data_IF_063164300460
#
_entry.id   IF_063164300460
#
_cell.length_a   1.000
_cell.length_b   1.000
_cell.length_c   1.000
_cell.angle_alpha   90.00
_cell.angle_beta   90.00
_cell.angle_gamma   90.00
#
_symmetry.space_group_name_H-M   'P 1'
#
loop_
_entity.id
_entity.type
_entity.pdbx_description
1 polymer ?
#
# COMPACT_ATOMS: atom_id res chain seq x y z
N UNK A 1 14.04 7.34 10.90
CA UNK A 1 12.80 7.10 11.16
C UNK A 1 12.38 5.68 11.29
N UNK A 2 11.67 5.24 11.50
CA UNK A 2 11.07 3.62 12.19
C UNK A 2 9.69 3.41 11.26
N UNK A 3 10.02 2.94 10.50
CA UNK A 3 8.47 2.65 9.81
C UNK A 3 7.44 0.99 10.85
N UNK A 4 6.25 1.17 11.19
CA UNK A 4 5.68 0.54 11.84
C UNK A 4 5.13 -0.55 10.73
N UNK A 5 5.52 -2.12 10.79
CA UNK A 5 4.88 -3.28 9.74
C UNK A 5 4.05 -3.91 10.58
N UNK A 6 3.24 -4.80 10.28
CA UNK A 6 2.27 -5.62 10.79
C UNK A 6 3.64 -6.59 10.56
N UNK A 7 3.43 -7.68 11.91
CA UNK A 7 4.15 -9.02 12.66
C UNK A 7 3.34 -9.95 12.50
N UNK A 8 3.51 -11.21 12.70
CA UNK A 8 3.08 -12.40 12.78
C UNK A 8 1.80 -12.51 12.82
N UNK A 9 0.38 -12.67 13.89
CA UNK A 9 -0.81 -13.00 13.94
C UNK A 9 -1.36 -11.40 13.66
N UNK A 10 -1.20 -10.10 13.25
CA UNK A 10 -1.24 -9.41 12.43
C UNK A 10 -1.30 -9.12 11.07
N UNK A 11 -0.87 -10.67 10.47
CA UNK A 11 -0.49 -10.55 9.24
C UNK A 11 -1.49 -11.87 8.78
N UNK A 12 -1.91 -11.99 7.10
CA UNK A 12 -2.59 -12.98 6.40
C UNK A 12 -1.70 -14.63 6.71
N UNK A 13 -2.08 -15.50 7.34
CA UNK A 13 -1.59 -16.69 7.41
C UNK A 13 -0.45 -16.54 5.74
N UNK A 14 0.74 -16.79 6.27
CA UNK A 14 1.59 -17.11 5.44
C UNK A 14 2.34 -16.38 4.30
N UNK A 15 1.77 -14.97 4.58
CA UNK A 15 2.26 -13.57 3.37
C UNK A 15 3.34 -12.86 4.51
N UNK A 16 4.04 -12.85 2.96
CA UNK A 16 5.68 -12.11 3.79
C UNK A 16 5.62 -10.84 2.76
N UNK A 17 6.25 -9.56 3.59
CA UNK A 17 6.76 -8.83 2.65
C UNK A 17 7.88 -8.70 1.27
N UNK A 18 7.54 -8.22 0.14
CA UNK A 18 8.25 -8.34 -0.48
C UNK A 18 9.80 -8.26 0.10
N UNK A 19 11.02 -8.37 -0.12
CA UNK A 19 12.46 -7.92 0.37
C UNK A 19 12.77 -6.67 -0.12
N UNK A 20 12.26 -6.46 -1.30
CA UNK A 20 12.78 -5.15 -1.50
C UNK A 20 12.24 -3.58 -0.85
N UNK A 21 10.43 -4.19 -0.85
CA UNK A 21 9.59 -2.84 0.32
C UNK A 21 10.43 -3.16 1.62
N UNK A 22 11.23 -4.25 2.05
CA UNK A 22 11.75 -4.40 3.42
C UNK A 22 12.80 -3.34 3.24
N UNK A 23 13.75 -3.19 2.59
CA UNK A 23 14.92 -2.60 2.15
C UNK A 23 14.62 -1.24 1.67
N UNK A 24 13.49 -0.86 1.14
CA UNK A 24 13.24 0.67 0.88
C UNK A 24 12.41 0.98 2.10
N UNK A 25 12.01 0.46 2.76
CA UNK A 25 11.45 1.28 4.25
C UNK A 25 12.55 1.11 5.48
N UNK A 26 13.05 0.45 5.28
CA UNK A 26 14.79 0.94 5.99
C UNK A 26 15.57 1.81 5.84
N UNK A 27 15.46 2.41 4.85
CA UNK A 27 16.10 3.63 4.17
C UNK A 27 15.40 4.92 3.95
N UNK A 28 13.68 5.00 3.81
CA UNK A 28 12.71 5.74 3.63
C UNK A 28 12.61 7.22 3.73
N UNK A 29 12.75 7.94 2.55
CA UNK A 29 12.93 9.24 2.60
C UNK A 29 11.69 9.47 1.83
N UNK A 30 10.54 10.42 2.31
CA UNK A 30 9.02 10.71 1.74
C UNK A 30 9.61 11.26 0.51
N UNK A 31 11.13 12.29 0.31
CA UNK A 31 11.04 12.90 -1.09
C UNK A 31 11.40 11.97 -2.24
N UNK A 32 11.80 10.65 -2.13
CA UNK A 32 11.55 9.82 -2.87
C UNK A 32 10.57 9.08 -3.66
N UNK A 33 9.03 9.87 -3.02
CA UNK A 33 8.12 9.10 -3.71
C UNK A 33 6.93 10.03 -3.73
N UNK A 34 7.05 11.42 -3.03
CA UNK A 34 5.90 12.44 -3.32
C UNK A 34 5.36 12.27 -4.10
N UNK A 35 3.49 12.15 -4.35
CA UNK A 35 2.89 12.58 -3.48
C UNK A 35 2.71 11.12 -2.32
N UNK A 36 3.19 10.03 -2.56
CA UNK A 36 2.60 9.33 -2.01
C UNK A 36 3.63 9.30 -0.55
N UNK A 37 3.15 8.70 0.72
CA UNK A 37 3.92 8.63 1.84
C UNK A 37 3.77 6.85 2.04
N UNK A 38 5.03 6.16 2.64
CA UNK A 38 4.58 5.08 3.04
C UNK A 38 3.79 4.91 4.49
N UNK A 39 3.06 3.99 4.92
CA UNK A 39 2.12 4.19 6.54
C UNK A 39 3.10 3.50 7.25
N UNK A 40 2.65 3.89 8.71
CA UNK A 40 3.56 2.89 9.77
C UNK A 40 4.37 4.07 10.60
N UNK A 41 4.33 5.14 10.07
CA UNK A 41 5.28 6.14 10.92
C UNK A 41 4.02 6.25 12.51
N UNK A 42 2.89 6.23 11.86
CA UNK A 42 1.99 6.40 12.60
C UNK A 42 1.01 4.96 13.03
N UNK A 43 1.27 3.82 14.17
CA UNK A 43 0.65 2.59 14.16
C UNK A 43 -0.71 2.91 13.59
N UNK A 44 -1.55 3.89 14.62
CA UNK A 44 -2.94 3.99 14.89
C UNK A 44 -3.13 4.61 13.17
N UNK A 45 -2.85 4.85 12.64
CA UNK A 45 -3.10 5.32 11.03
C UNK A 45 -2.98 4.31 10.31
N UNK A 46 -1.97 3.51 10.24
CA UNK A 46 -1.72 2.25 9.28
C UNK A 46 -2.92 1.23 10.05
N UNK A 47 -3.45 1.25 11.64
CA UNK A 47 -4.30 -0.55 12.05
C UNK A 47 -5.32 0.43 11.51
N UNK A 48 -5.67 1.96 11.76
CA UNK A 48 -7.45 2.46 11.34
C UNK A 48 -7.26 1.78 9.34
N UNK A 49 -6.53 2.07 8.76
CA UNK A 49 -6.35 1.83 7.49
C UNK A 49 -6.58 0.01 6.84
N UNK A 50 -6.06 -0.72 7.65
CA UNK A 50 -6.29 -1.90 8.12
C UNK A 50 -7.42 -2.90 8.29
N UNK A 51 -7.95 -1.99 9.75
CA UNK A 51 -9.03 -2.60 9.54
C UNK A 51 -10.43 -2.15 8.90
N UNK A 52 -10.13 -0.79 8.70
CA UNK A 52 -11.55 -0.27 6.96
C UNK A 52 -11.19 -1.49 6.08
N UNK A 53 -9.92 -1.91 5.66
CA UNK A 53 -9.73 -2.98 4.48
C UNK A 53 -10.34 -3.45 4.77
N UNK A 54 -10.28 -4.41 5.84
CA UNK A 54 -10.66 -5.84 6.48
C UNK A 54 -12.49 -5.90 5.98
N UNK A 55 -13.00 -5.08 6.97
CA UNK A 55 -14.40 -4.58 6.94
C UNK A 55 -14.76 -4.46 5.42
N UNK A 56 -14.05 -3.87 4.31
CA UNK A 56 -14.71 -3.42 3.39
C UNK A 56 -14.81 -4.72 2.40
N UNK A 57 -13.24 -5.10 3.04
CA UNK A 57 -12.73 -6.48 1.99
C UNK A 57 -12.93 -7.87 2.42
N UNK A 58 -13.85 -8.60 2.67
CA UNK A 58 -13.99 -9.55 3.45
C UNK A 58 -13.19 -11.40 2.74
N UNK A 59 -13.28 -11.39 1.48
CA UNK A 59 -12.84 -12.41 0.63
C UNK A 59 -11.42 -12.50 -0.06
N UNK A 60 -11.15 -11.03 0.27
CA UNK A 60 -9.39 -10.70 -0.44
C UNK A 60 -8.95 -9.99 0.63
N UNK A 61 -7.78 -10.31 1.96
CA UNK A 61 -7.22 -9.39 2.55
C UNK A 61 -6.29 -8.36 1.77
N UNK A 62 -6.70 -7.16 2.39
CA UNK A 62 -5.45 -6.29 1.54
C UNK A 62 -4.52 -5.40 2.63
N UNK A 63 -3.19 -5.47 2.57
CA UNK A 63 -2.42 -4.66 3.71
C UNK A 63 -2.10 -3.68 2.84
N UNK A 64 -2.66 -2.64 3.45
CA UNK A 64 -1.70 -1.16 2.82
C UNK A 64 -0.81 -1.01 3.42
N UNK A 65 0.08 0.14 2.34
CA UNK A 65 1.52 0.21 2.97
C UNK A 65 1.88 1.61 2.19
N UNK A 66 1.16 2.47 1.56
CA UNK A 66 1.58 3.81 1.21
C UNK A 66 -0.53 4.31 0.67
N UNK A 67 -0.12 5.52 1.16
CA UNK A 67 -1.31 6.43 0.79
C UNK A 67 -0.78 7.97 -0.23
N UNK A 68 -1.39 7.64 -0.73
CA UNK A 68 -1.04 9.16 -1.83
C UNK A 68 -2.20 10.59 -1.20
N UNK A 69 -1.26 11.41 -0.92
CA UNK A 69 -1.26 12.41 0.30
C UNK A 69 -2.02 13.85 -0.71
N UNK A 70 -1.94 13.79 -1.66
CA UNK A 70 -2.65 15.32 -2.69
C UNK A 70 -4.10 14.45 -3.01
N UNK A 71 -4.49 13.13 -3.18
CA UNK A 71 -5.37 13.16 -3.19
C UNK A 71 -6.29 13.57 -2.09
N UNK A 72 -7.36 13.97 -2.40
CA UNK A 72 -8.27 14.40 -1.41
C UNK A 72 -9.58 13.62 -1.22
N UNK A 73 -9.02 11.89 -1.71
CA UNK A 73 -10.14 10.90 -1.46
C UNK A 73 -8.73 10.15 -0.74
N UNK A 74 -7.81 10.29 -0.56
CA UNK A 74 -6.20 9.60 0.27
C UNK A 74 -6.68 8.05 -0.14
N UNK A 75 -6.11 7.73 -1.83
CA UNK A 75 -6.05 6.47 -2.57
C UNK A 75 -5.08 6.00 -1.69
N UNK A 76 -5.22 4.25 -1.65
CA UNK A 76 -3.94 3.65 -0.72
C UNK A 76 -3.66 2.72 -1.55
N UNK A 77 -2.46 2.26 -0.95
CA UNK A 77 -1.60 1.20 -2.08
C UNK A 77 -1.67 0.29 -1.25
N UNK A 78 -1.59 -1.40 -1.45
CA UNK A 78 -2.19 -2.22 -0.52
C UNK A 78 -1.28 -3.41 -1.09
N UNK A 79 -0.93 -4.44 -0.41
CA UNK A 79 0.06 -5.47 -1.04
C UNK A 79 -1.62 -6.50 -1.40
N UNK A 80 -1.71 -7.73 -1.90
CA UNK A 80 -2.60 -8.76 -1.77
C UNK A 80 -2.01 -9.51 -0.85
N UNK A 81 -2.76 -9.48 0.20
CA UNK A 81 -2.54 -10.14 1.13
C UNK A 81 -3.09 -11.78 1.44
N UNK A 82 -3.68 -12.51 0.39
CA UNK A 82 -3.69 -13.70 -0.17
C UNK A 82 -2.54 -14.36 -1.01
N UNK A 83 -1.57 -13.49 -1.50
CA UNK A 83 -0.15 -13.91 -1.82
C UNK A 83 0.97 -14.59 -1.31
N UNK A 84 1.08 -15.43 -1.34
CA UNK A 84 2.08 -16.48 -0.21
C UNK A 84 3.80 -16.91 -1.39
N UNK A 85 3.54 -15.66 -1.93
CA UNK A 85 5.18 -15.84 -2.92
C UNK A 85 6.37 -15.21 -2.36
N UNK A 86 6.17 -14.08 -1.58
CA UNK A 86 6.67 -12.75 -1.35
C UNK A 86 6.95 -11.43 -2.02
N UNK A 87 6.15 -11.93 -3.47
CA UNK A 87 6.03 -10.86 -4.00
C UNK A 87 4.64 -10.76 -4.91
N UNK A 88 3.63 -10.09 -4.03
CA UNK A 88 2.48 -9.66 -4.23
C UNK A 88 1.95 -8.47 -5.11
N UNK A 89 0.74 -8.88 -5.59
CA UNK A 89 0.38 -7.79 -6.69
C UNK A 89 0.30 -6.50 -5.83
N UNK A 90 -0.01 -5.28 -6.16
CA UNK A 90 -0.48 -4.35 -5.63
C UNK A 90 -1.76 -3.84 -5.89
N UNK A 91 -2.73 -3.67 -5.10
CA UNK A 91 -3.82 -3.09 -5.75
C UNK A 91 -4.11 -1.97 -5.07
N UNK A 92 -4.77 -0.80 -5.97
CA UNK A 92 -5.40 0.37 -4.95
C UNK A 92 -6.53 0.35 -4.68
N UNK A 93 -6.77 1.25 -3.54
CA UNK A 93 -8.18 1.64 -2.99
C UNK A 93 -8.35 2.97 -2.52
N UNK A 94 -9.58 3.40 -3.55
CA UNK A 94 -10.03 4.83 -3.21
C UNK A 94 -10.91 4.93 -2.43
N UNK A 95 -10.47 5.92 -1.04
CA UNK A 95 -11.32 5.59 -0.07
C UNK A 95 -12.51 6.51 -0.17
N UNK A 96 -13.10 7.53 -1.11
CA UNK A 96 -14.22 7.69 -1.04
C UNK A 96 -15.14 6.97 -2.19
N UNK A 97 -14.64 6.09 -2.62
CA UNK A 97 -15.76 5.08 -3.39
C UNK A 97 -16.87 4.61 -2.87
N UNK A 98 -17.97 5.01 -2.84
CA UNK A 98 -19.19 4.85 -2.36
C UNK A 98 -20.20 3.59 -3.30
N UNK A 99 -19.65 3.51 -4.71
CA UNK A 99 -19.73 2.58 -5.43
C UNK A 99 -19.66 1.04 -5.11
N UNK A 100 -20.53 -0.27 -5.79
CA UNK A 100 -20.67 -1.68 -5.45
C UNK A 100 -18.89 -1.66 -5.70
N UNK A 101 -18.42 -3.06 -4.38
CA UNK A 101 -17.17 -3.48 -4.47
C UNK A 101 -16.36 -4.33 -5.47
N UNK A 102 -15.44 -3.63 -6.15
CA UNK A 102 -14.99 -3.73 -7.33
C UNK A 102 -14.45 -5.53 -7.14
N UNK A 103 -14.85 -6.06 -8.65
CA UNK A 103 -14.06 -7.28 -8.68
C UNK A 103 -12.91 -6.60 -8.96
N UNK A 104 -11.85 -7.51 -8.22
CA UNK A 104 -10.19 -7.31 -8.40
C UNK A 104 -9.61 -7.36 -9.68
N UNK A 105 -9.89 -8.64 -10.07
CA UNK A 105 -9.50 -9.47 -11.40
C UNK A 105 -9.67 -8.14 -12.72
N UNK A 106 -10.34 -7.74 -12.65
CA UNK A 106 -11.13 -6.13 -13.33
C UNK A 106 -10.00 -4.91 -13.33
N UNK A 107 -9.95 -4.52 -11.83
CA UNK A 107 -9.49 -3.68 -11.38
C UNK A 107 -7.94 -3.18 -12.09
N UNK A 108 -7.12 -1.99 -12.39
CA UNK A 108 -5.77 -1.66 -12.44
C UNK A 108 -5.28 -2.40 -11.11
N UNK A 109 -4.07 -3.01 -11.59
CA UNK A 109 -3.11 -3.53 -10.49
C UNK A 109 -1.47 -3.47 -10.55
N UNK A 110 -1.00 -3.68 -10.33
CA UNK A 110 0.57 -3.44 -10.44
C UNK A 110 1.25 -4.72 -10.28
N UNK A 111 2.02 -5.55 -10.72
CA UNK A 111 2.62 -6.96 -10.89
C UNK A 111 2.98 -7.35 -9.31
N UNK A 112 3.71 -6.31 -8.90
CA UNK A 112 4.74 -5.89 -7.48
C UNK A 112 5.42 -4.96 -7.02
N UNK A 113 5.72 -4.91 -5.80
CA UNK A 113 5.99 -3.68 -5.20
C UNK A 113 7.43 -2.52 -5.86
N UNK A 114 7.72 -3.30 -6.94
CA UNK A 114 9.21 -2.72 -7.79
C UNK A 114 8.40 -1.60 -8.88
N UNK A 115 7.52 -2.50 -9.72
CA UNK A 115 6.46 -1.81 -10.60
C UNK A 115 5.68 -0.73 -10.01
N UNK A 116 4.97 -0.47 -8.82
CA UNK A 116 4.59 0.02 -8.02
C UNK A 116 5.87 1.37 -7.40
N UNK A 117 6.60 0.94 -7.13
CA UNK A 117 7.97 2.07 -6.46
C UNK A 117 8.60 2.52 -8.03
N UNK A 118 8.74 2.18 -8.94
CA UNK A 118 9.06 2.49 -10.59
C UNK A 118 8.03 4.03 -10.77
N UNK A 119 6.77 3.88 -10.92
CA UNK A 119 5.39 4.16 -10.62
C UNK A 119 5.32 5.61 -10.24
N UNK A 120 5.65 5.38 -8.72
CA UNK A 120 5.67 6.54 -7.44
C UNK A 120 6.71 7.23 -8.13
N UNK A 121 8.07 6.93 -8.11
CA UNK A 121 9.23 7.59 -8.09
C UNK A 121 9.39 8.35 -9.22
N UNK A 122 8.49 8.04 -10.86
CA UNK A 122 8.24 8.62 -12.23
C UNK A 122 7.25 10.24 -11.33
N UNK A 123 6.26 9.36 -10.86
CA UNK A 123 5.20 10.95 -10.09
C UNK A 123 6.28 11.98 -9.36
N UNK A 124 6.88 11.29 -8.84
CA UNK A 124 7.67 12.24 -7.92
C UNK A 124 8.68 13.25 -8.68
N UNK A 125 8.72 12.72 -9.75
CA UNK A 125 9.95 13.48 -10.72
C UNK A 125 9.03 14.78 -11.37
N UNK A 126 7.70 14.29 -12.02
CA UNK A 126 7.00 16.00 -11.98
C UNK A 126 6.48 16.38 -10.58
N UNK A 127 6.79 15.90 -9.46
CA UNK A 127 6.42 16.68 -8.05
C UNK A 127 7.47 18.35 -7.81
N UNK A 128 8.33 17.76 -8.06
CA UNK A 128 10.03 18.65 -7.56
C UNK A 128 9.47 20.04 -8.74
N UNK A 129 9.46 19.73 -9.98
CA UNK A 129 9.28 20.92 -10.70
C UNK A 129 7.62 22.05 -10.85
N UNK A 130 7.01 21.76 -9.19
CA UNK A 130 5.98 22.79 -9.31
C UNK A 130 6.60 23.87 -8.23
#
# INVERSE_FOLDING_TARGET
>A
MKIYLFEGNELPDDFQYPNDFLKFVSSYDEKMIKPWRILGESKSELIFFRTSMNEIYTDKPLIPFARLEDSANGDLACFDGSDISGNPRIFFHVYCYQGELPSWDKRYSLDNFNCWLEEAQEEASFYDDV
#
